data_IF_296540666490
#
_entry.id   IF_296540666490
#
_cell.length_a   1.000
_cell.length_b   1.000
_cell.length_c   1.000
_cell.angle_alpha   90.00
_cell.angle_beta   90.00
_cell.angle_gamma   90.00
#
_symmetry.space_group_name_H-M   'P 1'
#
loop_
_entity.id
_entity.type
_entity.pdbx_description
1 polymer ?
#
# COMPACT_ATOMS: atom_id res chain seq x y z
N UNK A 1 -9.79 -9.60 -3.74
CA UNK A 1 -8.65 -9.09 -3.55
C UNK A 1 -8.74 -7.59 -3.02
N UNK A 2 -8.25 -7.02 -2.01
CA UNK A 2 -8.42 -5.86 -1.41
C UNK A 2 -6.79 -5.40 -1.42
N UNK A 3 -6.20 -4.23 -2.12
CA UNK A 3 -4.89 -3.92 -1.93
C UNK A 3 -5.41 -3.14 -1.52
N UNK A 4 -4.32 -2.68 -0.45
CA UNK A 4 -4.08 -1.63 0.51
C UNK A 4 -3.05 -0.51 -0.39
N UNK A 5 -3.66 0.32 -0.82
CA UNK A 5 -2.74 1.48 -1.29
C UNK A 5 -2.19 2.10 0.19
N UNK A 6 -0.90 2.81 0.51
CA UNK A 6 -0.76 3.77 1.65
C UNK A 6 -0.24 5.04 1.14
N UNK A 7 -0.97 5.67 1.17
CA UNK A 7 -0.84 7.10 1.83
C UNK A 7 -0.02 7.48 2.73
N UNK A 8 1.20 6.82 2.07
CA UNK A 8 2.44 7.96 3.39
C UNK A 8 2.55 9.25 2.64
N UNK A 9 2.37 10.19 2.88
CA UNK A 9 3.23 11.89 2.47
C UNK A 9 4.16 12.37 3.34
N UNK A 10 5.37 12.36 3.25
CA UNK A 10 6.26 13.06 4.14
C UNK A 10 7.09 14.31 3.25
N UNK A 11 6.94 15.26 4.22
CA UNK A 11 8.05 16.59 3.44
C UNK A 11 9.44 16.01 3.35
N UNK A 12 10.00 15.18 3.70
CA UNK A 12 11.23 14.26 4.02
C UNK A 12 11.35 12.93 3.13
N UNK A 13 12.72 12.22 2.62
CA UNK A 13 12.70 11.39 2.77
C UNK A 13 12.55 10.29 3.73
N UNK A 14 12.81 10.72 5.16
CA UNK A 14 12.34 9.82 6.27
C UNK A 14 10.85 9.78 6.42
N UNK A 15 10.36 8.55 6.59
CA UNK A 15 8.67 7.80 6.80
C UNK A 15 8.54 7.83 7.85
N UNK A 16 9.51 7.59 8.73
CA UNK A 16 9.53 7.01 10.05
C UNK A 16 7.78 7.30 11.15
N UNK A 17 8.18 8.95 10.60
CA UNK A 17 6.74 9.88 11.46
C UNK A 17 5.54 9.44 10.53
N UNK A 18 6.09 9.20 9.19
CA UNK A 18 4.87 9.44 8.31
C UNK A 18 3.58 8.24 9.09
N UNK A 19 1.91 9.28 8.80
CA UNK A 19 0.47 8.58 8.62
C UNK A 19 0.66 7.42 7.81
N UNK A 20 0.09 6.45 7.98
CA UNK A 20 -0.23 5.02 6.98
C UNK A 20 -1.62 5.23 6.83
N UNK A 21 -2.62 5.26 5.22
CA UNK A 21 -4.12 4.86 5.43
C UNK A 21 -4.10 4.25 4.41
N UNK A 22 -4.91 3.14 4.73
CA UNK A 22 -4.91 1.75 3.36
C UNK A 22 -6.45 2.30 2.84
N UNK A 23 -6.28 2.26 1.35
CA UNK A 23 -7.58 2.36 0.52
C UNK A 23 -7.37 0.93 -0.30
N UNK A 24 -8.86 0.55 -0.59
CA UNK A 24 -8.65 -0.50 -1.64
C UNK A 24 -8.76 0.22 -3.26
N UNK A 25 -7.77 -0.50 -3.84
CA UNK A 25 -7.70 -0.76 -5.11
C UNK A 25 -8.89 -1.07 -6.12
N UNK A 26 -8.97 -0.57 -7.15
CA UNK A 26 -9.66 -0.54 -8.15
C UNK A 26 -9.56 -1.78 -9.05
N UNK A 27 -10.17 -2.65 -9.21
CA UNK A 27 -10.00 -3.65 -10.45
C UNK A 27 -10.40 -3.52 -11.64
N UNK A 28 -9.27 -3.95 -12.67
CA UNK A 28 -9.00 -3.65 -14.14
C UNK A 28 -9.01 -4.91 -14.85
N UNK A 29 -9.42 -5.17 -15.91
CA UNK A 29 -9.45 -6.67 -16.59
C UNK A 29 -8.38 -7.26 -16.08
N UNK A 30 -7.38 -7.03 -15.81
CA UNK A 30 -5.96 -7.50 -15.39
C UNK A 30 -5.13 -7.20 -14.26
N UNK A 31 -5.37 -6.26 -13.99
CA UNK A 31 -5.22 -5.10 -12.91
C UNK A 31 -5.74 -5.12 -11.63
N UNK A 32 -5.11 -5.17 -10.57
CA UNK A 32 -5.50 -3.56 -9.81
C UNK A 32 -4.60 -2.28 -9.64
N UNK A 33 -5.62 -1.50 -10.08
CA UNK A 33 -4.90 -0.27 -10.14
C UNK A 33 -5.16 1.00 -9.06
N UNK A 34 -4.09 1.80 -8.22
CA UNK A 34 -4.16 2.88 -7.55
C UNK A 34 -3.86 4.33 -8.14
N UNK A 35 -4.36 5.08 -7.22
CA UNK A 35 -3.76 6.99 -7.71
C UNK A 35 -3.35 7.00 -6.09
N UNK A 36 -2.19 7.64 -6.75
CA UNK A 36 -1.72 8.63 -5.46
C UNK A 36 -1.27 10.05 -5.83
N UNK A 37 -1.63 10.79 -5.54
CA UNK A 37 -1.62 12.37 -5.54
C UNK A 37 -0.70 12.63 -5.22
N UNK A 38 0.32 13.16 -6.12
CA UNK A 38 1.79 14.15 -6.19
C UNK A 38 1.60 15.23 -5.57
N UNK A 39 1.79 15.53 -3.89
CA UNK A 39 1.76 16.86 -3.56
C UNK A 39 3.04 17.58 -3.82
N UNK A 40 3.05 18.85 -4.11
CA UNK A 40 4.51 19.82 -4.14
C UNK A 40 4.93 19.59 -2.84
N UNK A 41 6.50 19.54 -2.94
CA UNK A 41 7.14 19.48 -1.49
C UNK A 41 7.22 18.46 -0.94
N UNK A 42 6.44 16.69 -1.25
CA UNK A 42 6.51 15.78 -0.70
C UNK A 42 6.78 14.77 -1.35
N UNK A 43 7.09 13.70 -0.84
CA UNK A 43 7.93 12.48 -1.09
C UNK A 43 6.38 11.53 -1.00
N UNK A 44 6.14 10.59 -1.86
CA UNK A 44 5.20 9.89 -1.34
C UNK A 44 6.17 7.99 -1.42
N UNK A 45 5.45 7.20 -0.64
CA UNK A 45 5.84 5.97 -0.51
C UNK A 45 4.80 5.34 -0.41
N UNK A 46 4.79 4.45 -1.04
CA UNK A 46 3.74 2.87 -1.31
C UNK A 46 3.95 1.44 -0.78
N UNK A 47 3.39 0.89 -0.53
CA UNK A 47 3.65 -0.54 -0.31
C UNK A 47 2.26 -1.15 -0.84
N UNK A 48 2.22 -2.54 -0.99
CA UNK A 48 1.03 -3.28 -1.80
C UNK A 48 0.44 -4.55 -0.35
N UNK A 49 -0.53 -4.32 -0.19
CA UNK A 49 -1.02 -5.36 0.87
C UNK A 49 -2.10 -5.98 0.12
N UNK A 50 -2.13 -7.97 -0.17
CA UNK A 50 -3.26 -8.44 -0.63
C UNK A 50 -3.67 -9.65 0.17
N UNK A 51 -4.78 -9.09 1.00
CA UNK A 51 -5.73 -10.20 1.76
C UNK A 51 -6.01 -11.19 0.88
N UNK A 52 -6.00 -12.66 1.51
CA UNK A 52 -7.01 -13.82 0.98
C UNK A 52 -7.16 -14.69 2.28
N UNK A 53 -8.33 -15.20 1.85
CA UNK A 53 -8.52 -16.80 2.70
C UNK A 53 -7.91 -17.78 2.22
N UNK A 54 -7.59 -19.04 3.07
CA UNK A 54 -7.19 -20.42 2.31
C UNK A 54 -7.11 -21.18 3.45
N UNK A 55 -8.02 -22.06 3.43
CA UNK A 55 -8.09 -23.22 4.04
C UNK A 55 -8.43 -22.95 5.72
N UNK A 56 -9.49 -22.24 5.18
CA UNK A 56 -10.25 -21.31 6.83
C UNK A 56 -9.33 -20.24 7.15
N UNK A 57 -7.96 -19.95 6.90
CA UNK A 57 -7.45 -19.44 7.34
C UNK A 57 -7.42 -17.66 6.80
N UNK A 58 -6.95 -16.76 7.10
CA UNK A 58 -6.64 -15.12 6.15
C UNK A 58 -5.48 -14.81 6.57
N UNK A 59 -4.70 -14.41 5.26
CA UNK A 59 -3.45 -14.25 5.20
C UNK A 59 -3.62 -12.59 4.53
N UNK A 60 -2.16 -12.22 4.71
CA UNK A 60 -1.72 -10.88 4.39
C UNK A 60 -0.74 -11.36 3.51
N UNK A 61 -0.16 -10.84 2.64
CA UNK A 61 1.13 -10.85 1.82
C UNK A 61 1.34 -9.10 1.51
N UNK A 62 2.38 -8.69 1.90
CA UNK A 62 2.54 -7.82 1.81
C UNK A 62 4.06 -7.63 0.86
N UNK A 63 4.23 -6.16 -0.11
CA UNK A 63 5.51 -5.96 -0.39
C UNK A 63 6.79 -5.37 0.34
N UNK A 64 6.49 -5.31 1.44
CA UNK A 64 7.44 -4.79 2.89
C UNK A 64 8.15 -6.39 3.13
N UNK A 65 8.71 -6.88 2.18
CA UNK A 65 9.70 -7.68 2.91
C UNK A 65 10.67 -7.11 3.45
N UNK A 66 11.18 -7.15 4.75
CA UNK A 66 12.49 -7.32 6.16
C UNK A 66 13.12 -8.65 4.86
N UNK A 67 14.11 -8.81 4.67
CA UNK A 67 15.06 -9.62 4.88
C UNK A 67 15.99 -9.45 5.94
N UNK A 68 16.05 -10.11 6.61
CA UNK A 68 16.87 -10.30 7.99
C UNK A 68 18.11 -10.99 7.50
#
# INVERSE_FOLDING_TARGET
MRVCEPKAASPTKDFREAQWSSQKLKRTEDRNVGEVPLLPGSHPALFGEAQYRFDGLDYSLSTQLRRQ
#
